data_IF_889494382994
#
_entry.id   IF_889494382994
#
_cell.length_a   1.000
_cell.length_b   1.000
_cell.length_c   1.000
_cell.angle_alpha   90.00
_cell.angle_beta   90.00
_cell.angle_gamma   90.00
#
_symmetry.space_group_name_H-M   'P 1'
#
loop_
_entity.id
_entity.type
_entity.pdbx_description
1 polymer ?
#
# COMPACT_ATOMS: atom_id res chain seq x y z
N UNK A 1 23.28 3.55 -4.44
CA UNK A 1 21.53 2.87 -4.45
C UNK A 1 21.47 3.29 -5.91
N UNK A 2 20.75 1.71 -6.06
CA UNK A 2 20.69 1.57 -7.90
C UNK A 2 19.11 2.31 -8.25
N UNK A 3 19.17 3.52 -9.02
CA UNK A 3 17.50 3.58 -9.46
C UNK A 3 17.21 3.09 -10.16
N UNK A 4 15.97 2.76 -10.70
CA UNK A 4 15.50 2.24 -11.37
C UNK A 4 14.25 2.96 -12.48
N UNK A 5 14.56 2.99 -13.30
CA UNK A 5 13.90 4.18 -14.09
C UNK A 5 12.15 3.67 -14.27
N UNK A 6 11.29 3.68 -14.18
CA UNK A 6 10.23 3.34 -14.50
C UNK A 6 9.29 4.21 -15.15
N UNK A 7 8.96 4.20 -16.80
CA UNK A 7 8.10 4.56 -17.70
C UNK A 7 6.42 4.61 -17.26
N UNK A 8 5.89 5.98 -17.07
CA UNK A 8 4.79 6.64 -16.43
C UNK A 8 4.07 7.17 -17.86
N UNK A 9 3.16 7.05 -17.82
CA UNK A 9 2.32 8.20 -18.71
C UNK A 9 2.50 9.76 -18.02
N UNK A 10 2.30 10.85 -18.74
CA UNK A 10 2.48 11.97 -18.37
C UNK A 10 1.02 12.14 -17.77
N UNK A 11 -0.03 11.96 -17.85
CA UNK A 11 -0.88 11.91 -16.62
C UNK A 11 -0.86 11.37 -15.22
N UNK A 12 -0.28 10.56 -15.14
CA UNK A 12 -0.16 9.43 -14.29
C UNK A 12 1.67 10.30 -13.45
N UNK A 13 2.49 11.26 -13.98
CA UNK A 13 3.08 12.14 -13.77
C UNK A 13 2.90 13.12 -12.81
N UNK A 14 1.43 13.55 -13.87
CA UNK A 14 0.79 14.78 -13.39
C UNK A 14 0.24 14.80 -11.68
N UNK A 15 -0.67 13.14 -11.72
CA UNK A 15 -1.08 12.72 -10.82
C UNK A 15 -0.39 12.67 -9.26
N UNK A 16 0.96 12.32 -9.61
CA UNK A 16 1.80 12.09 -8.79
C UNK A 16 2.86 13.85 -8.21
N UNK A 17 2.56 14.58 -9.12
CA UNK A 17 2.58 15.96 -9.11
C UNK A 17 1.97 16.50 -7.95
N UNK A 18 0.37 16.43 -8.28
CA UNK A 18 -0.47 16.50 -8.17
C UNK A 18 -0.50 16.31 -6.07
N UNK A 19 -0.27 15.02 -5.56
CA UNK A 19 -0.68 14.31 -4.81
C UNK A 19 0.78 14.58 -4.15
N UNK A 20 2.02 15.08 -4.68
CA UNK A 20 3.01 15.66 -3.89
C UNK A 20 2.86 16.66 -3.06
N UNK A 21 3.54 16.67 -1.75
CA UNK A 21 3.79 18.44 -1.30
C UNK A 21 5.02 19.21 -1.51
N UNK A 22 5.33 20.36 -1.50
CA UNK A 22 6.38 21.23 -2.42
C UNK A 22 7.32 20.32 -1.02
N UNK A 23 8.80 20.39 -2.20
CA UNK A 23 9.71 19.52 -1.55
C UNK A 23 10.29 17.83 -1.78
N UNK A 24 9.09 17.50 -2.00
CA UNK A 24 9.13 15.94 -2.01
C UNK A 24 9.33 15.45 -3.27
N UNK A 25 10.76 14.37 -3.53
CA UNK A 25 10.76 13.36 -4.10
C UNK A 25 9.72 12.52 -4.87
N UNK A 26 9.98 11.83 -5.90
CA UNK A 26 8.65 10.94 -6.49
C UNK A 26 8.72 9.38 -5.97
N UNK A 27 10.46 9.68 -5.70
CA UNK A 27 10.28 8.06 -4.49
C UNK A 27 9.53 8.59 -3.36
N UNK A 28 9.43 9.36 -2.50
CA UNK A 28 8.60 9.58 -1.12
C UNK A 28 7.35 9.07 -1.86
N UNK A 29 6.78 9.77 -3.19
CA UNK A 29 4.95 10.22 -2.80
C UNK A 29 4.90 8.69 -3.06
N UNK A 30 5.64 7.98 -3.69
CA UNK A 30 5.29 6.19 -4.43
C UNK A 30 5.61 5.70 -3.19
N UNK A 31 6.24 6.05 -2.31
CA UNK A 31 6.51 5.15 -1.10
C UNK A 31 5.45 5.32 -0.27
N UNK A 32 4.20 6.73 -0.13
CA UNK A 32 3.41 6.78 0.50
C UNK A 32 2.47 5.99 0.03
N UNK A 33 2.57 6.24 -1.35
CA UNK A 33 0.96 5.31 -1.82
C UNK A 33 1.12 3.88 -1.74
N UNK A 34 2.26 3.11 -2.04
CA UNK A 34 2.49 2.04 -1.58
C UNK A 34 2.41 1.90 -0.15
N UNK A 35 2.53 2.36 0.46
CA UNK A 35 2.21 2.50 2.45
C UNK A 35 0.78 2.28 2.34
N UNK A 36 0.24 3.37 1.75
CA UNK A 36 -1.58 3.56 2.12
C UNK A 36 -2.06 2.33 1.30
N UNK A 37 -1.82 1.93 0.47
CA UNK A 37 -2.92 0.75 -0.25
C UNK A 37 -1.31 -0.46 0.70
N UNK A 38 -1.17 -0.86 0.94
CA UNK A 38 -0.35 -2.06 2.30
C UNK A 38 -0.62 -1.77 3.06
N UNK A 39 -1.22 -0.73 3.44
CA UNK A 39 -2.37 -0.07 5.05
C UNK A 39 -3.61 -1.34 4.52
N UNK A 40 -4.47 -0.64 3.33
CA UNK A 40 -5.60 -1.05 3.05
C UNK A 40 -5.83 -1.91 2.97
N UNK A 41 -4.89 -2.78 2.12
CA UNK A 41 -4.86 -4.51 1.44
C UNK A 41 -4.68 -5.60 2.88
N UNK A 42 -3.75 -5.00 3.91
CA UNK A 42 -3.43 -5.43 4.91
C UNK A 42 -4.84 -6.12 5.36
N UNK A 43 -5.97 -4.98 5.78
CA UNK A 43 -6.73 -4.95 6.29
C UNK A 43 -7.83 -6.09 5.71
N UNK A 44 -7.87 -5.88 4.70
CA UNK A 44 -8.87 -7.06 3.79
C UNK A 44 -8.32 -8.53 3.97
N UNK A 45 -6.99 -8.28 4.10
CA UNK A 45 -6.33 -9.42 3.98
C UNK A 45 -6.38 -10.37 5.59
N UNK A 46 -6.25 -9.31 6.40
CA UNK A 46 -6.64 -10.08 8.13
C UNK A 46 -8.27 -10.42 8.07
N UNK A 47 -8.99 -9.54 7.28
CA UNK A 47 -10.47 -9.53 7.54
C UNK A 47 -11.07 -10.57 6.42
N UNK A 48 -10.12 -11.35 5.81
CA UNK A 48 -10.29 -13.00 5.28
C UNK A 48 -9.61 -13.80 5.95
N UNK A 49 -8.93 -13.94 7.24
CA UNK A 49 -8.40 -14.41 7.98
C UNK A 49 -9.37 -14.84 8.85
N UNK A 50 -9.95 -13.60 9.35
CA UNK A 50 -10.78 -13.90 10.55
C UNK A 50 -12.27 -14.27 10.09
N UNK A 51 -12.85 -14.30 9.03
CA UNK A 51 -13.86 -14.81 7.96
C UNK A 51 -13.70 -16.70 8.08
N UNK A 52 -12.63 -16.67 7.76
CA UNK A 52 -12.43 -18.42 7.81
C UNK A 52 -11.41 -19.47 8.51
N UNK A 53 -11.47 -18.69 10.03
CA UNK A 53 -10.97 -19.50 11.38
C UNK A 53 -12.24 -19.65 11.93
N UNK A 54 -12.76 -20.57 12.14
CA UNK A 54 -13.49 -21.49 13.22
C UNK A 54 -13.40 -21.22 14.36
N UNK A 55 -13.51 -20.35 15.11
CA UNK A 55 -13.14 -20.07 16.68
C UNK A 55 -13.02 -21.28 17.56
N UNK A 56 -11.90 -22.14 17.75
CA UNK A 56 -12.06 -22.93 18.72
C UNK A 56 -11.74 -22.65 20.14
N UNK A 57 -12.71 -22.94 20.98
CA UNK A 57 -12.83 -22.54 22.46
C UNK A 57 -11.69 -23.67 23.07
N UNK A 58 -10.64 -22.62 23.61
CA UNK A 58 -9.79 -23.87 24.87
C UNK A 58 -10.97 -25.00 25.76
N UNK A 59 -11.53 -25.12 25.43
CA UNK A 59 -12.71 -26.11 26.27
C UNK A 59 -12.68 -27.65 25.66
N UNK A 60 -12.25 -27.52 24.33
CA UNK A 60 -11.98 -29.09 23.79
C UNK A 60 -10.79 -29.75 23.49
N UNK A 61 -9.75 -29.28 24.23
CA UNK A 61 -8.46 -29.78 24.46
C UNK A 61 -8.59 -30.44 25.29
#
# INVERSE_FOLDING_TARGET
MANTTISITQETKKALLDLGTKGETYDSIIRKLIKRYAWKKMDEKWNKILANDEFIPLDEL
#
